data_IF_503693981219
#
_entry.id   IF_503693981219
#
_cell.length_a   1.000
_cell.length_b   1.000
_cell.length_c   1.000
_cell.angle_alpha   90.00
_cell.angle_beta   90.00
_cell.angle_gamma   90.00
#
_symmetry.space_group_name_H-M   'P 1'
#
loop_
_entity.id
_entity.type
_entity.pdbx_description
1 polymer ?
#
# COMPACT_ATOMS: atom_id res chain seq x y z
N UNK A 1 -25.38 3.45 -6.64
CA UNK A 1 -24.44 4.37 -6.53
C UNK A 1 -23.66 4.95 -7.58
N UNK A 2 -22.94 5.74 -7.43
CA UNK A 2 -22.55 6.72 -8.43
C UNK A 2 -21.04 6.77 -7.42
N UNK A 3 -19.65 6.53 -7.61
CA UNK A 3 -18.60 6.11 -6.86
C UNK A 3 -16.74 6.82 -7.54
N UNK A 4 -16.24 7.60 -7.23
CA UNK A 4 -15.18 7.41 -7.58
C UNK A 4 -14.16 7.01 -6.60
N UNK A 5 -12.97 6.77 -7.16
CA UNK A 5 -12.15 5.86 -6.22
C UNK A 5 -10.66 6.50 -6.82
N UNK A 6 -9.78 7.11 -6.36
CA UNK A 6 -8.49 7.84 -6.63
C UNK A 6 -7.46 7.18 -6.01
N UNK A 7 -6.58 6.86 -6.30
CA UNK A 7 -5.13 6.57 -5.95
C UNK A 7 -4.47 7.42 -5.85
N UNK A 8 -3.75 7.29 -4.92
CA UNK A 8 -1.84 8.02 -4.94
C UNK A 8 -1.72 7.90 -6.08
N UNK A 9 -1.15 9.03 -7.15
CA UNK A 9 -0.46 9.16 -8.31
C UNK A 9 0.59 9.44 -8.38
N UNK A 10 1.68 8.48 -8.73
CA UNK A 10 3.29 9.06 -9.05
C UNK A 10 3.34 8.71 -10.77
N UNK A 11 4.44 8.87 -10.97
CA UNK A 11 5.06 8.31 -12.53
C UNK A 11 5.25 7.36 -12.51
N UNK A 12 5.78 6.38 -11.85
CA UNK A 12 5.58 5.06 -11.50
C UNK A 12 4.34 4.81 -10.85
N UNK A 13 3.14 3.69 -11.19
CA UNK A 13 2.14 3.33 -10.56
C UNK A 13 2.89 2.70 -9.15
N UNK A 14 2.16 3.38 -8.21
CA UNK A 14 2.36 3.10 -6.80
C UNK A 14 1.77 1.70 -6.35
N UNK A 15 2.67 0.80 -6.16
CA UNK A 15 2.24 -0.92 -6.48
C UNK A 15 0.74 -1.00 -5.46
N UNK A 16 0.95 -0.65 -4.11
CA UNK A 16 0.73 -1.11 -3.36
C UNK A 16 -0.71 -0.16 -3.22
N UNK A 17 -0.99 1.13 -2.84
CA UNK A 17 -2.54 1.96 -3.44
C UNK A 17 -2.82 1.79 -4.55
N UNK A 18 -2.57 1.70 -5.89
CA UNK A 18 -3.01 1.38 -6.89
C UNK A 18 -3.72 0.01 -6.76
N UNK A 19 -2.96 -0.97 -6.37
CA UNK A 19 -3.98 -2.53 -6.23
C UNK A 19 -4.98 -2.34 -5.29
N UNK A 20 -4.22 -2.05 -4.09
CA UNK A 20 -5.96 -1.80 -3.03
C UNK A 20 -7.58 -0.80 -3.77
N UNK A 21 -6.90 -0.05 -4.86
CA UNK A 21 -8.13 1.25 -5.29
C UNK A 21 -8.56 0.15 -6.37
N UNK A 22 -7.85 -0.61 -7.12
CA UNK A 22 -8.30 -1.52 -8.34
C UNK A 22 -8.97 -2.68 -7.25
N UNK A 23 -8.89 -3.02 -6.68
CA UNK A 23 -9.60 -4.27 -5.44
C UNK A 23 -10.97 -3.50 -5.07
N UNK A 24 -11.29 -2.42 -4.67
CA UNK A 24 -12.04 -2.15 -3.68
C UNK A 24 -12.91 -1.37 -4.89
N UNK A 25 -12.45 -1.06 -6.23
CA UNK A 25 -13.35 -0.57 -7.21
C UNK A 25 -13.93 -1.51 -7.98
N UNK A 26 -13.20 -2.99 -8.09
CA UNK A 26 -14.11 -3.60 -8.71
C UNK A 26 -14.87 -4.60 -7.45
N UNK A 27 -14.86 -4.58 -6.19
CA UNK A 27 -15.60 -4.66 -5.56
C UNK A 27 -17.29 -3.99 -5.37
N UNK A 28 -17.27 -2.61 -5.20
CA UNK A 28 -18.23 -2.21 -5.54
C UNK A 28 -18.91 -1.94 -6.99
N UNK A 29 -18.33 -2.30 -8.29
CA UNK A 29 -18.68 -2.80 -8.95
C UNK A 29 -19.26 -3.96 -9.53
N UNK A 30 -18.95 -5.06 -8.55
CA UNK A 30 -19.30 -6.35 -8.27
C UNK A 30 -21.20 -6.07 -7.42
N UNK A 31 -21.39 -4.91 -6.68
CA UNK A 31 -22.21 -4.51 -5.57
C UNK A 31 -23.08 -3.96 -6.49
N UNK A 32 -22.90 -3.18 -7.83
CA UNK A 32 -24.51 -3.06 -8.96
C UNK A 32 -23.80 -1.83 -8.90
N UNK A 33 -22.27 -0.93 -8.57
CA UNK A 33 -22.35 0.67 -8.21
C UNK A 33 -21.63 0.91 -9.40
N UNK A 34 -22.13 2.08 -10.15
CA UNK A 34 -21.24 2.53 -11.00
C UNK A 34 -20.15 3.20 -10.67
N UNK A 35 -18.80 2.50 -10.93
CA UNK A 35 -17.64 2.58 -9.79
C UNK A 35 -16.51 3.56 -11.59
N UNK A 36 -15.86 4.61 -11.23
CA UNK A 36 -14.81 5.38 -11.90
C UNK A 36 -13.52 5.27 -11.42
N UNK A 37 -12.90 4.21 -11.81
CA UNK A 37 -11.17 4.67 -11.49
C UNK A 37 -10.47 5.43 -12.21
N UNK A 38 -9.82 6.59 -11.15
CA UNK A 38 -8.66 7.49 -11.48
C UNK A 38 -7.31 6.76 -11.86
N UNK A 39 -6.64 6.76 -12.94
CA UNK A 39 -5.81 6.27 -13.56
C UNK A 39 -4.65 7.19 -14.41
N UNK A 40 -3.22 7.01 -13.68
CA UNK A 40 -2.74 8.07 -14.55
C UNK A 40 -2.99 8.08 -16.55
N UNK A 41 -2.55 9.27 -16.79
CA UNK A 41 -3.06 9.70 -17.81
C UNK A 41 -1.72 8.74 -18.63
N UNK A 42 -2.14 8.38 -19.96
CA UNK A 42 -1.31 7.44 -20.57
C UNK A 42 -1.15 5.97 -20.50
N UNK A 43 -2.11 5.30 -18.87
CA UNK A 43 -2.23 4.67 -18.18
C UNK A 43 -2.67 2.91 -19.88
N UNK A 44 -1.45 2.21 -19.67
CA UNK A 44 -1.71 1.19 -20.70
C UNK A 44 -2.04 -0.14 -19.90
N UNK A 45 -2.67 -0.41 -18.71
CA UNK A 45 -3.04 -1.38 -17.98
C UNK A 45 -4.22 -1.66 -18.06
N UNK A 46 -5.08 -2.94 -17.58
CA UNK A 46 -6.43 -3.06 -17.58
C UNK A 46 -6.86 -2.80 -16.41
N UNK A 47 -7.95 -2.40 -16.20
CA UNK A 47 -8.75 -2.25 -15.05
C UNK A 47 -10.03 -3.46 -15.43
N UNK A 48 -10.87 -3.62 -14.18
CA UNK A 48 -11.71 -4.81 -13.93
C UNK A 48 -13.12 -4.40 -14.97
N UNK A 49 -13.56 -5.39 -15.89
CA UNK A 49 -14.46 -4.83 -17.02
C UNK A 49 -15.68 -4.05 -16.62
N UNK A 50 -16.05 -3.89 -14.99
CA UNK A 50 -17.45 -3.05 -14.76
C UNK A 50 -16.53 -2.10 -14.13
N UNK A 51 -15.42 -1.55 -14.02
CA UNK A 51 -15.31 -0.38 -13.57
C UNK A 51 -14.85 0.37 -14.98
N UNK A 52 -14.78 2.21 -14.81
CA UNK A 52 -14.58 2.88 -15.68
C UNK A 52 -13.44 3.86 -15.65
N UNK A 53 -12.67 3.74 -16.05
CA UNK A 53 -10.98 4.23 -16.16
C UNK A 53 -11.35 5.75 -16.30
N UNK A 54 -10.91 6.73 -15.48
CA UNK A 54 -10.77 8.21 -15.66
C UNK A 54 -9.56 8.66 -15.76
N UNK A 55 -8.51 9.10 -16.65
CA UNK A 55 -7.75 9.34 -17.14
C UNK A 55 -6.91 10.61 -16.11
N UNK A 56 -6.31 10.69 -15.30
CA UNK A 56 -5.71 12.00 -14.34
C UNK A 56 -4.38 12.39 -14.56
N UNK A 57 -4.23 13.53 -14.55
CA UNK A 57 -2.91 13.86 -14.52
C UNK A 57 -1.96 13.35 -13.31
N UNK A 58 -0.83 13.11 -13.51
CA UNK A 58 -0.11 12.56 -12.56
C UNK A 58 1.42 13.43 -12.16
N UNK A 59 2.09 13.14 -10.91
CA UNK A 59 3.01 14.55 -10.61
C UNK A 59 4.33 14.47 -11.15
N UNK A 60 5.27 14.73 -11.25
CA UNK A 60 6.45 14.61 -11.44
C UNK A 60 7.23 14.82 -10.11
N UNK A 61 8.62 13.65 -9.91
CA UNK A 61 9.24 13.91 -8.73
C UNK A 61 9.88 15.15 -8.79
N UNK A 62 9.57 15.56 -7.24
CA UNK A 62 10.44 16.73 -6.85
C UNK A 62 9.65 18.15 -7.44
N UNK A 63 8.80 17.79 -8.48
CA UNK A 63 8.66 18.98 -9.23
C UNK A 63 8.65 19.37 -10.75
N UNK A 64 9.68 18.59 -10.47
CA UNK A 64 10.80 18.52 -12.44
C UNK A 64 9.65 18.61 -13.50
N UNK A 65 10.25 19.33 -14.60
CA UNK A 65 9.91 19.69 -15.86
C UNK A 65 9.10 17.79 -15.97
N UNK A 66 8.09 17.28 -16.60
CA UNK A 66 7.68 16.00 -16.86
C UNK A 66 8.73 15.08 -17.69
N UNK A 67 9.43 16.01 -18.69
CA UNK A 67 10.21 15.19 -19.81
C UNK A 67 11.60 14.88 -19.09
N UNK A 68 11.48 15.67 -18.19
CA UNK A 68 13.38 15.27 -17.01
C UNK A 68 12.80 14.40 -16.43
N UNK A 69 11.80 14.31 -15.80
CA UNK A 69 10.99 13.24 -14.25
C UNK A 69 11.45 12.08 -15.26
N UNK A 70 11.04 11.76 -16.54
CA UNK A 70 10.73 10.80 -17.06
C UNK A 70 11.62 10.05 -17.57
N UNK A 71 12.90 10.62 -17.43
CA UNK A 71 13.97 10.54 -17.98
C UNK A 71 14.86 9.99 -16.49
N UNK A 72 14.98 10.76 -15.77
CA UNK A 72 15.16 10.74 -14.45
C UNK A 72 14.80 9.63 -13.65
N UNK A 73 13.82 9.02 -13.02
CA UNK A 73 13.13 8.31 -12.39
C UNK A 73 13.55 7.08 -12.84
N UNK A 74 13.65 6.78 -14.16
CA UNK A 74 13.77 5.40 -14.26
C UNK A 74 15.68 4.98 -13.98
N UNK A 75 16.52 6.00 -14.55
CA UNK A 75 17.64 6.02 -14.04
C UNK A 75 18.01 6.01 -12.76
N UNK A 76 17.16 6.99 -11.97
CA UNK A 76 17.57 7.12 -10.63
C UNK A 76 17.60 5.27 -10.17
N UNK A 77 16.47 5.07 -10.49
CA UNK A 77 15.55 3.53 -9.97
C UNK A 77 17.07 2.49 -10.44
N UNK A 78 17.04 2.06 -11.86
CA UNK A 78 18.13 1.80 -12.43
C UNK A 78 20.20 2.11 -11.26
N UNK A 79 20.29 3.17 -10.79
CA UNK A 79 21.33 3.89 -10.20
C UNK A 79 21.21 3.15 -9.18
N UNK A 80 20.00 2.59 -8.43
CA UNK A 80 19.81 2.29 -6.78
C UNK A 80 19.51 3.29 -5.78
N UNK A 81 19.65 4.94 -6.14
CA UNK A 81 19.47 6.15 -5.59
C UNK A 81 18.55 6.36 -4.39
N UNK A 82 17.04 5.64 -5.20
CA UNK A 82 15.80 5.29 -4.49
C UNK A 82 16.26 4.71 -3.36
N UNK A 83 17.19 4.14 -3.05
CA UNK A 83 17.48 2.75 -2.46
C UNK A 83 18.17 3.38 -0.99
N UNK A 84 18.95 4.79 -1.49
CA UNK A 84 19.93 5.36 -0.24
C UNK A 84 19.40 6.46 0.32
N UNK A 85 18.38 6.90 0.15
CA UNK A 85 17.72 7.96 0.68
C UNK A 85 16.71 7.60 1.52
N UNK A 86 16.79 7.90 3.11
CA UNK A 86 16.04 7.51 3.93
C UNK A 86 14.40 8.35 3.33
N UNK A 87 13.42 7.60 3.57
CA UNK A 87 11.94 8.59 3.72
C UNK A 87 11.45 7.95 4.93
N UNK A 88 11.52 9.34 5.55
CA UNK A 88 11.42 8.86 7.37
C UNK A 88 9.63 9.55 7.79
N UNK A 89 9.41 9.41 7.02
CA UNK A 89 7.44 9.72 6.84
C UNK A 89 7.07 10.19 5.56
N UNK A 90 5.35 10.19 5.81
CA UNK A 90 4.90 9.95 4.68
C UNK A 90 5.13 11.27 3.37
N UNK A 91 5.04 12.82 4.25
CA UNK A 91 5.49 13.87 3.78
C UNK A 91 6.24 13.90 2.38
N UNK A 92 7.68 12.96 2.94
CA UNK A 92 8.88 12.58 2.38
C UNK A 92 8.31 11.97 1.08
N UNK A 93 7.12 10.85 1.11
CA UNK A 93 6.57 10.28 -0.33
C UNK A 93 5.67 11.53 -1.01
N UNK A 94 5.07 12.32 -0.66
CA UNK A 94 4.32 13.50 -1.73
C UNK A 94 4.82 14.29 -1.99
N UNK A 95 6.20 14.80 -0.90
CA UNK A 95 7.31 15.69 -1.41
C UNK A 95 7.86 14.92 -2.76
N UNK A 96 8.86 13.46 -2.62
CA UNK A 96 9.45 12.79 -3.76
C UNK A 96 8.98 12.57 -4.55
N UNK A 97 7.15 12.31 -4.83
CA UNK A 97 6.42 12.13 -5.65
C UNK A 97 6.11 13.86 -6.65
N UNK A 98 6.38 14.42 -5.52
CA UNK A 98 5.64 15.54 -6.66
C UNK A 98 4.00 15.82 -5.99
N UNK A 99 3.71 15.16 -5.31
CA UNK A 99 2.06 15.41 -4.63
C UNK A 99 1.85 16.44 -4.24
N UNK A 100 2.85 17.17 -3.52
CA UNK A 100 2.51 18.42 -2.72
C UNK A 100 2.61 19.70 -3.56
N UNK A 101 3.60 19.66 -5.08
CA UNK A 101 4.20 20.83 -5.66
C UNK A 101 2.81 21.31 -5.75
N UNK A 102 2.93 23.04 -5.73
CA UNK A 102 1.65 24.00 -6.07
C UNK A 102 0.97 23.34 -7.15
N UNK A 103 1.78 23.45 -8.71
CA UNK A 103 1.66 23.62 -10.25
C UNK A 103 0.47 22.69 -10.38
N UNK A 104 1.43 21.27 -10.07
CA UNK A 104 1.05 19.91 -9.89
C UNK A 104 -0.58 20.14 -9.55
N UNK A 105 -0.41 20.12 -8.06
CA UNK A 105 -1.65 20.07 -6.95
C UNK A 105 -2.91 21.21 -7.42
N UNK A 106 -2.77 22.27 -7.60
CA UNK A 106 -3.75 23.40 -8.54
C UNK A 106 -4.19 22.58 -9.67
N UNK A 107 -3.70 22.09 -10.74
CA UNK A 107 -4.43 21.72 -11.64
C UNK A 107 -4.60 19.94 -11.46
N UNK A 108 -4.32 19.46 -10.12
CA UNK A 108 -4.52 18.29 -10.52
C UNK A 108 -6.02 18.58 -9.45
N UNK A 109 -6.46 19.06 -8.75
CA UNK A 109 -7.60 19.49 -7.93
C UNK A 109 -8.71 20.01 -8.47
N UNK A 110 -8.20 20.75 -9.85
CA UNK A 110 -9.05 21.46 -10.93
C UNK A 110 -9.86 20.56 -11.76
N UNK A 111 -8.94 19.65 -12.20
CA UNK A 111 -9.30 18.41 -12.84
C UNK A 111 -10.12 17.32 -12.31
N UNK A 112 -9.58 17.07 -10.82
CA UNK A 112 -10.83 16.65 -10.30
C UNK A 112 -12.02 16.93 -9.78
N UNK A 113 -12.22 18.22 -9.69
CA UNK A 113 -13.11 19.01 -9.36
C UNK A 113 -14.43 19.11 -10.49
N UNK A 114 -13.89 19.64 -11.83
CA UNK A 114 -14.52 19.00 -12.92
C UNK A 114 -14.93 17.77 -13.22
N UNK A 115 -13.97 16.67 -12.84
CA UNK A 115 -14.59 15.09 -12.92
C UNK A 115 -15.80 14.68 -12.12
N UNK A 116 -15.64 15.29 -10.84
CA UNK A 116 -16.74 15.32 -9.66
C UNK A 116 -17.81 15.89 -10.25
N UNK A 117 -17.91 17.33 -10.44
CA UNK A 117 -18.63 18.11 -10.53
C UNK A 117 -19.56 17.07 -12.03
N UNK A 118 -19.14 17.04 -13.58
CA UNK A 118 -19.54 16.14 -14.67
C UNK A 118 -20.27 14.33 -14.44
N UNK A 119 -19.50 14.44 -13.07
CA UNK A 119 -19.35 12.76 -12.92
C UNK A 119 -21.00 12.66 -11.91
N UNK A 120 -21.68 13.80 -11.05
CA UNK A 120 -22.43 13.52 -10.32
C UNK A 120 -22.20 12.46 -9.45
N UNK A 121 -21.13 12.39 -8.57
CA UNK A 121 -20.60 11.12 -7.88
C UNK A 121 -21.20 11.24 -6.58
N UNK A 122 -21.79 10.39 -5.99
CA UNK A 122 -22.38 10.16 -4.37
C UNK A 122 -21.37 10.51 -3.46
N UNK A 123 -20.03 9.76 -3.37
CA UNK A 123 -18.81 9.86 -3.05
C UNK A 123 -17.66 9.79 -3.67
N UNK A 124 -16.63 10.15 -3.39
CA UNK A 124 -15.32 9.89 -3.51
C UNK A 124 -14.24 9.14 -2.56
N UNK A 125 -13.63 8.15 -2.90
CA UNK A 125 -12.90 7.18 -2.39
C UNK A 125 -11.66 7.44 -2.45
N UNK A 126 -10.48 8.17 -1.60
CA UNK A 126 -9.41 8.57 -1.72
C UNK A 126 -8.47 7.26 -1.04
N UNK A 127 -7.14 6.56 -1.68
CA UNK A 127 -5.94 6.13 -1.80
C UNK A 127 -5.35 6.52 -1.29
N UNK A 128 -5.16 7.52 -0.23
CA UNK A 128 -3.85 7.93 -0.07
C UNK A 128 -3.51 9.76 -1.02
N UNK A 129 -4.82 10.04 -1.59
CA UNK A 129 -4.63 10.88 -2.75
C UNK A 129 -5.37 12.25 -2.13
N UNK A 130 -4.16 12.83 -1.81
CA UNK A 130 -4.32 14.62 -1.28
C UNK A 130 -5.27 15.38 -2.34
N UNK A 131 -5.01 15.52 -3.63
CA UNK A 131 -5.92 16.12 -4.58
C UNK A 131 -7.25 15.98 -4.30
N UNK A 132 -7.30 14.52 -4.55
CA UNK A 132 -8.99 13.89 -4.39
C UNK A 132 -10.04 14.19 -3.27
N UNK A 133 -9.03 14.27 -1.99
CA UNK A 133 -9.69 14.62 -1.21
C UNK A 133 -10.06 15.93 -0.91
N UNK A 134 -9.41 16.91 -1.19
CA UNK A 134 -9.61 18.65 -1.75
C UNK A 134 -10.29 18.52 -2.27
N UNK A 135 -10.56 18.16 -3.46
CA UNK A 135 -11.65 18.27 -4.57
C UNK A 135 -12.97 18.23 -4.31
N UNK A 136 -12.72 16.90 -3.27
CA UNK A 136 -14.41 16.04 -2.74
C UNK A 136 -14.78 17.41 -2.07
N UNK A 137 -13.94 18.25 -0.80
CA UNK A 137 -14.31 18.62 -0.25
C UNK A 137 -15.09 20.11 -0.51
N UNK A 138 -14.47 20.35 -1.57
CA UNK A 138 -14.80 21.64 -2.20
C UNK A 138 -15.82 21.77 -3.41
N UNK A 139 -15.99 20.54 -3.48
CA UNK A 139 -17.18 20.45 -4.36
C UNK A 139 -18.32 19.91 -3.44
N UNK A 140 -18.39 19.74 -2.28
CA UNK A 140 -19.07 18.89 -1.24
C UNK A 140 -19.87 17.35 -1.31
N UNK A 141 -18.97 16.83 -2.11
CA UNK A 141 -19.02 15.83 -1.97
C UNK A 141 -18.79 14.95 -0.73
N UNK A 142 -19.11 14.11 -0.66
CA UNK A 142 -18.39 13.24 0.86
C UNK A 142 -17.51 12.56 0.38
N UNK A 143 -16.34 13.27 1.24
CA UNK A 143 -15.63 11.67 1.26
C UNK A 143 -14.68 10.74 1.84
N UNK A 144 -14.22 9.61 1.69
CA UNK A 144 -13.84 8.85 2.21
C UNK A 144 -12.27 8.28 2.30
N UNK A 145 -11.30 7.61 3.08
CA UNK A 145 -10.10 7.45 2.40
C UNK A 145 -9.99 6.61 3.13
N UNK A 146 -8.27 5.76 2.58
CA UNK A 146 -7.93 5.03 3.20
C UNK A 146 -6.60 5.66 4.45
N UNK A 147 -6.14 5.37 5.65
CA UNK A 147 -5.09 5.72 6.51
C UNK A 147 -4.45 4.69 7.09
N UNK A 148 -3.07 4.60 7.64
CA UNK A 148 -2.32 3.64 8.16
C UNK A 148 -1.58 4.89 9.41
N UNK A 149 -1.20 3.80 10.27
CA UNK A 149 -0.92 4.57 11.96
C UNK A 149 0.55 5.31 11.38
N UNK A 150 1.17 5.19 10.74
CA UNK A 150 2.80 5.11 9.94
C UNK A 150 2.43 6.70 9.45
N UNK A 151 0.98 7.08 8.63
CA UNK A 151 0.73 7.79 8.10
C UNK A 151 0.22 9.56 8.69
N UNK A 152 0.30 9.36 10.03
CA UNK A 152 -0.29 10.31 10.81
C UNK A 152 0.47 11.07 10.89
N UNK A 153 -0.40 12.39 11.51
CA UNK A 153 0.60 14.19 11.17
C UNK A 153 2.16 13.80 12.15
N UNK A 154 1.73 13.39 13.61
CA UNK A 154 3.08 12.93 14.29
C UNK A 154 4.50 12.45 14.09
N UNK A 155 4.46 11.80 12.83
CA UNK A 155 5.42 10.88 12.31
C UNK A 155 5.67 12.29 10.87
N UNK A 156 5.57 13.66 10.78
CA UNK A 156 5.90 14.47 9.76
C UNK A 156 6.93 15.06 10.59
N UNK A 157 7.55 15.77 9.90
CA UNK A 157 8.99 16.27 10.07
C UNK A 157 9.54 17.81 9.14
N UNK A 158 8.76 18.15 8.44
CA UNK A 158 9.11 19.42 7.86
C UNK A 158 8.00 20.53 7.41
N UNK A 159 7.55 21.68 7.92
CA UNK A 159 6.83 22.86 8.01
C UNK A 159 7.00 23.18 6.45
N UNK A 160 8.21 23.34 6.27
CA UNK A 160 8.22 24.10 4.15
C UNK A 160 7.71 23.29 3.64
N UNK A 161 7.09 22.25 3.48
CA UNK A 161 6.45 21.10 3.17
C UNK A 161 5.11 21.44 2.20
N UNK A 162 4.69 22.48 2.99
CA UNK A 162 3.11 22.63 2.93
C UNK A 162 3.05 24.03 2.69
N UNK A 163 4.16 24.60 2.14
CA UNK A 163 4.04 26.33 1.40
C UNK A 163 3.39 26.10 0.39
N UNK A 164 3.25 25.24 -0.66
CA UNK A 164 2.75 25.04 -1.87
C UNK A 164 1.32 24.88 -1.58
N UNK A 165 1.20 23.66 -0.99
CA UNK A 165 -0.27 22.88 -0.24
C UNK A 165 -0.95 24.34 0.31
N UNK A 166 -0.84 25.20 1.23
CA UNK A 166 -1.65 26.09 1.86
C UNK A 166 -2.01 27.15 0.76
N UNK A 167 -1.27 27.71 0.01
CA UNK A 167 -1.57 28.33 -1.26
C UNK A 167 -2.60 28.19 -2.01
N UNK A 168 -2.86 26.43 -2.27
CA UNK A 168 -3.62 26.12 -2.81
C UNK A 168 -5.44 26.04 -1.84
N UNK A 169 -4.87 25.70 -0.63
CA UNK A 169 -6.04 25.76 0.35
C UNK A 169 -6.65 26.85 0.51
N UNK A 170 -5.36 28.03 0.42
CA UNK A 170 -6.38 29.30 0.37
C UNK A 170 -7.15 29.42 -0.47
N UNK A 171 -6.64 29.40 -1.32
CA UNK A 171 -7.22 29.76 -3.22
C UNK A 171 -8.51 29.12 -3.16
N UNK A 172 -8.76 27.92 -2.69
CA UNK A 172 -10.25 27.51 -2.26
C UNK A 172 -10.79 27.62 -1.05
N UNK A 173 -10.88 28.47 -0.16
CA UNK A 173 -11.00 29.26 1.02
C UNK A 173 -11.36 28.02 1.79
N UNK A 174 -10.00 27.34 2.02
CA UNK A 174 -9.90 26.15 2.68
C UNK A 174 -8.51 26.50 3.61
N UNK A 175 -9.05 26.09 5.23
CA UNK A 175 -7.88 26.57 6.17
C UNK A 175 -6.33 25.74 5.96
N UNK A 176 -5.63 26.50 6.12
CA UNK A 176 -4.02 25.58 6.16
C UNK A 176 -3.81 24.67 6.92
N UNK A 177 -3.01 23.91 6.60
CA UNK A 177 -2.49 22.46 7.43
C UNK A 177 -1.20 22.79 7.66
N UNK A 178 -1.01 22.05 8.69
CA UNK A 178 0.53 22.25 9.02
C UNK A 178 1.55 20.91 8.58
N UNK A 179 0.70 19.58 8.10
CA UNK A 179 1.45 18.90 7.49
C UNK A 179 1.06 18.58 6.10
N UNK A 180 1.27 18.10 5.17
CA UNK A 180 0.44 17.36 4.28
C UNK A 180 -0.10 16.58 4.54
N UNK A 181 0.31 15.29 5.67
CA UNK A 181 -0.53 14.02 5.84
C UNK A 181 -1.95 14.67 6.78
N UNK A 182 -1.93 15.95 7.10
CA UNK A 182 -3.50 16.46 7.88
C UNK A 182 -4.35 16.64 6.92
N UNK A 183 -4.12 17.14 5.32
CA UNK A 183 -4.95 16.23 4.58
C UNK A 183 -6.25 14.85 4.60
N UNK A 184 -5.19 13.82 4.97
CA UNK A 184 -5.84 12.25 5.71
C UNK A 184 -6.62 12.15 6.66
N UNK A 185 -6.91 13.44 7.10
CA UNK A 185 -7.61 13.05 8.12
C UNK A 185 -8.87 14.31 7.88
N UNK A 186 -9.10 14.53 6.72
CA UNK A 186 -10.13 15.25 6.19
C UNK A 186 -11.53 14.28 5.77
N UNK A 187 -11.34 13.05 5.47
CA UNK A 187 -12.15 12.62 5.18
C UNK A 187 -13.68 12.13 6.00
N UNK A 188 -14.31 11.80 5.60
CA UNK A 188 -15.38 11.52 6.80
C UNK A 188 -15.53 10.63 7.15
N UNK A 189 -14.84 9.72 6.63
CA UNK A 189 -14.72 8.11 7.38
C UNK A 189 -13.14 7.97 7.09
N UNK A 190 -12.48 7.73 8.04
CA UNK A 190 -11.19 6.53 7.16
C UNK A 190 -11.24 5.28 7.75
N UNK A 191 -10.52 4.38 6.95
CA UNK A 191 -10.35 2.86 7.35
C UNK A 191 -9.12 2.88 6.88
N UNK A 192 -9.12 1.64 8.26
CA UNK A 192 -7.39 1.10 8.01
C UNK A 192 -7.83 -0.43 7.42
N UNK A 193 -6.98 -0.28 6.24
CA UNK A 193 -7.07 -1.65 5.97
C UNK A 193 -6.21 -2.93 6.65
N UNK A 194 -6.06 -2.99 8.21
CA UNK A 194 -5.28 -3.77 8.90
C UNK A 194 -5.88 -3.69 9.96
N UNK A 195 -5.69 -4.45 11.21
CA UNK A 195 -6.23 -4.42 12.30
C UNK A 195 -5.24 -3.94 13.46
N UNK A 196 -6.13 -3.70 14.95
CA UNK A 196 -5.33 -2.83 15.99
C UNK A 196 -4.21 -3.37 16.51
N UNK A 197 -3.65 -4.49 16.34
CA UNK A 197 -2.63 -5.77 16.75
C UNK A 197 -1.58 -5.26 15.37
N UNK A 198 -1.61 -4.94 14.59
CA UNK A 198 -0.79 -4.79 13.71
C UNK A 198 -0.47 -2.81 13.77
N UNK A 199 -1.60 -2.28 13.66
CA UNK A 199 -1.59 -0.41 13.75
C UNK A 199 -2.10 -0.07 14.87
N UNK A 200 -1.61 0.16 15.80
CA UNK A 200 -2.52 0.12 17.15
C UNK A 200 -2.57 2.39 17.96
N UNK A 201 -4.04 2.69 16.79
CA UNK A 201 -4.42 3.89 16.81
C UNK A 201 -4.91 4.02 18.31
N UNK A 202 -5.00 4.96 18.79
CA UNK A 202 -5.82 5.53 20.23
C UNK A 202 -6.87 5.27 20.00
N UNK A 203 -7.59 4.46 20.75
CA UNK A 203 -9.24 4.02 20.76
C UNK A 203 -9.83 5.57 20.48
N UNK A 204 -9.76 6.60 21.03
CA UNK A 204 -10.41 7.85 20.63
C UNK A 204 -10.25 8.49 19.34
N UNK A 205 -8.96 7.47 18.57
CA UNK A 205 -9.14 8.02 16.83
C UNK A 205 -10.12 8.06 16.28
N UNK A 206 -11.56 8.45 15.25
CA UNK A 206 -11.91 7.60 14.30
C UNK A 206 -11.82 7.42 13.35
N UNK A 207 -11.60 5.77 13.28
CA UNK A 207 -10.77 5.19 12.19
C UNK A 207 -11.92 3.74 12.29
N UNK A 208 -12.00 3.23 11.37
CA UNK A 208 -12.35 1.75 11.13
C UNK A 208 -11.68 0.85 10.77
N UNK A 209 -11.31 0.12 11.28
CA UNK A 209 -10.23 -1.44 10.87
C UNK A 209 -10.85 -2.13 10.35
N UNK A 210 -10.72 -2.56 8.83
CA UNK A 210 -11.57 -2.93 7.87
C UNK A 210 -10.94 -4.48 7.58
N UNK A 211 -9.74 -4.62 8.52
CA UNK A 211 -8.48 -5.54 7.42
C UNK A 211 -8.31 -5.62 5.80
N UNK A 212 -7.36 -6.27 5.78
CA UNK A 212 -6.97 -6.42 4.14
C UNK A 212 -7.85 -6.01 2.92
N UNK A 213 -7.35 -5.48 2.16
CA UNK A 213 -8.66 -5.44 0.67
C UNK A 213 -7.85 -6.58 -0.49
N UNK A 214 -7.72 -7.36 0.02
CA UNK A 214 -7.56 -8.91 -0.45
C UNK A 214 -8.19 -9.94 -0.30
N UNK A 215 -8.48 -10.99 -0.79
CA UNK A 215 -9.22 -12.70 -0.09
C UNK A 215 -8.25 -13.06 0.39
N UNK A 216 -9.12 -13.22 2.45
CA UNK A 216 -8.80 -13.92 2.81
C UNK A 216 -8.93 -15.43 2.54
N UNK A 217 -7.95 -16.41 2.72
CA UNK A 217 -8.31 -18.14 2.50
C UNK A 217 -8.86 -18.61 3.67
N UNK A 218 -9.94 -18.98 3.72
CA UNK A 218 -10.64 -19.84 4.69
C UNK A 218 -9.97 -20.76 5.60
N UNK A 219 -8.71 -21.20 5.27
CA UNK A 219 -7.81 -22.33 5.57
C UNK A 219 -6.45 -22.16 5.19
N UNK A 220 -5.80 -21.99 5.70
CA UNK A 220 -4.25 -22.34 5.21
C UNK A 220 -4.22 -24.27 5.11
N UNK A 221 -4.35 -24.72 3.64
CA UNK A 221 -3.87 -25.57 3.21
C UNK A 221 -2.74 -26.85 3.83
N UNK A 222 -2.87 -27.86 4.46
CA UNK A 222 -2.01 -28.57 5.84
C UNK A 222 -0.97 -29.37 4.68
N UNK A 223 -0.10 -28.18 4.01
CA UNK A 223 0.81 -28.63 2.78
C UNK A 223 2.45 -28.76 3.35
N UNK A 224 3.02 -29.65 2.85
CA UNK A 224 4.84 -29.63 3.07
C UNK A 224 4.68 -28.49 2.70
N UNK A 225 5.87 -27.66 3.60
CA UNK A 225 6.31 -26.33 3.80
C UNK A 225 7.86 -26.29 3.04
N UNK A 226 8.29 -26.66 2.24
CA UNK A 226 9.35 -27.05 1.28
C UNK A 226 10.25 -26.00 0.71
N UNK A 227 9.11 -24.63 0.50
CA UNK A 227 9.99 -23.69 0.08
C UNK A 227 10.23 -22.27 0.75
N UNK A 228 11.36 -22.10 0.55
CA UNK A 228 11.27 -20.11 1.07
C UNK A 228 11.38 -19.04 -0.19
N UNK A 229 9.94 -18.18 -0.29
CA UNK A 229 9.81 -17.67 -1.65
C UNK A 229 10.33 -16.15 -0.83
N UNK A 230 10.93 -15.44 -1.46
CA UNK A 230 11.32 -14.30 -1.93
C UNK A 230 11.10 -13.18 -2.90
N UNK A 231 10.23 -12.16 -2.53
CA UNK A 231 9.94 -10.63 -2.98
C UNK A 231 10.27 -9.77 -2.11
N UNK A 232 11.67 -9.12 -3.18
CA UNK A 232 12.07 -7.75 -2.40
C UNK A 232 11.81 -6.80 -3.02
N UNK A 233 10.42 -6.70 -4.13
CA UNK A 233 10.24 -5.21 -4.87
C UNK A 233 10.87 -4.55 -5.00
N UNK A 234 10.60 -2.77 -4.51
CA UNK A 234 11.59 -1.98 -4.66
C UNK A 234 12.54 -1.66 -3.27
N UNK A 235 12.85 -2.83 -2.59
CA UNK A 235 12.87 -3.06 -1.34
C UNK A 235 15.03 -2.51 -1.19
N UNK A 236 15.25 -2.45 -0.16
CA UNK A 236 16.95 -2.15 -0.05
C UNK A 236 18.00 -3.21 -0.17
N UNK A 237 17.57 -4.29 -0.68
CA UNK A 237 18.22 -5.39 -1.10
C UNK A 237 17.92 -5.44 -2.30
N UNK A 238 19.04 -5.32 -3.09
CA UNK A 238 19.39 -5.64 -4.94
C UNK A 238 18.25 -7.18 -5.25
N UNK A 239 18.30 -7.51 -5.79
CA UNK A 239 17.35 -9.01 -6.67
C UNK A 239 18.60 -9.55 -6.50
N UNK A 240 19.72 -9.32 -6.91
CA UNK A 240 20.86 -10.26 -7.49
C UNK A 240 21.74 -10.25 -5.71
N UNK A 241 22.02 -9.82 -4.92
CA UNK A 241 22.14 -9.55 -3.83
C UNK A 241 21.05 -10.45 -3.03
N UNK A 242 20.30 -10.40 -2.85
CA UNK A 242 18.83 -10.84 -2.28
C UNK A 242 18.76 -12.65 -2.56
N UNK A 243 19.38 -12.83 -4.31
CA UNK A 243 18.81 -13.91 -4.57
C UNK A 243 20.48 -14.86 -4.27
N UNK A 244 21.70 -14.48 -4.46
CA UNK A 244 23.14 -14.78 -4.00
C UNK A 244 22.77 -15.60 -2.80
N UNK A 245 22.93 -14.58 -1.87
CA UNK A 245 22.76 -14.49 -0.18
C UNK A 245 21.80 -15.84 0.24
N UNK A 246 20.63 -15.30 0.04
CA UNK A 246 19.59 -16.70 -0.16
C UNK A 246 19.98 -17.75 -0.53
N UNK A 247 20.06 -18.50 -2.02
CA UNK A 247 21.15 -19.42 -2.23
C UNK A 247 22.00 -19.93 -1.46
N UNK A 248 22.93 -19.08 -1.25
CA UNK A 248 24.41 -19.40 -0.20
C UNK A 248 23.60 -20.01 1.07
N UNK A 249 22.90 -19.02 2.11
CA UNK A 249 22.36 -19.22 3.03
C UNK A 249 21.45 -20.87 3.12
N UNK A 250 20.82 -21.10 1.82
CA UNK A 250 19.87 -22.27 1.77
C UNK A 250 20.81 -23.77 1.61
N UNK A 251 22.10 -23.41 1.13
CA UNK A 251 22.64 -24.32 0.71
C UNK A 251 22.67 -25.87 1.78
N UNK A 252 21.94 -27.07 1.65
CA UNK A 252 22.26 -27.79 1.89
C UNK A 252 21.21 -28.29 3.09
N UNK A 253 20.18 -27.44 3.29
CA UNK A 253 18.57 -27.05 3.92
C UNK A 253 17.65 -28.27 3.18
N UNK A 254 17.49 -28.85 2.07
CA UNK A 254 16.59 -29.32 1.62
C UNK A 254 15.79 -28.44 0.87
N UNK A 255 15.34 -27.21 1.09
CA UNK A 255 14.15 -26.05 0.64
C UNK A 255 14.82 -25.56 -0.74
N UNK A 256 13.68 -25.82 -1.34
CA UNK A 256 13.60 -24.64 -2.88
C UNK A 256 13.06 -23.11 -2.74
N UNK A 257 14.16 -22.63 -3.38
CA UNK A 257 14.37 -20.72 -3.04
C UNK A 257 13.33 -20.29 -4.66
N UNK A 258 12.27 -20.08 -4.28
CA UNK A 258 11.81 -18.85 -5.46
C UNK A 258 11.99 -17.76 -5.09
N UNK A 259 12.61 -16.92 -6.17
CA UNK A 259 12.93 -15.15 -6.19
C UNK A 259 12.19 -14.38 -7.10
N UNK A 260 10.96 -13.81 -6.83
CA UNK A 260 10.14 -13.00 -8.18
C UNK A 260 11.09 -11.73 -8.22
N UNK A 261 10.62 -11.50 -9.36
CA UNK A 261 11.21 -10.43 -10.40
C UNK A 261 12.65 -10.19 -10.80
N UNK A 262 12.92 -11.63 -10.96
CA UNK A 262 14.22 -12.20 -11.88
C UNK A 262 13.97 -12.50 -13.27
N UNK A 263 14.51 -12.49 -14.31
CA UNK A 263 13.74 -13.18 -15.35
C UNK A 263 13.95 -14.66 -14.68
N UNK A 264 13.18 -15.36 -15.51
CA UNK A 264 12.82 -16.85 -15.63
C UNK A 264 14.01 -17.96 -15.77
N UNK A 265 14.45 -18.76 -14.78
CA UNK A 265 15.47 -19.33 -14.36
C UNK A 265 14.85 -20.83 -13.53
N UNK A 266 15.42 -22.22 -14.40
CA UNK A 266 15.40 -23.03 -13.21
C UNK A 266 16.32 -24.44 -13.19
N UNK A 267 16.69 -24.03 -11.87
CA UNK A 267 18.17 -24.91 -11.63
C UNK A 267 18.11 -25.47 -10.55
N UNK A 268 17.74 -26.93 -10.30
CA UNK A 268 17.44 -27.83 -8.93
C UNK A 268 16.62 -27.40 -8.48
N UNK A 269 17.37 -26.82 -6.61
CA UNK A 269 16.37 -25.86 -6.02
C UNK A 269 16.12 -24.55 -6.21
N UNK A 270 16.47 -23.82 -7.49
CA UNK A 270 16.90 -22.68 -7.40
C UNK A 270 15.50 -22.19 -8.50
N UNK A 271 14.79 -20.91 -8.03
CA UNK A 271 13.47 -20.59 -9.36
C UNK A 271 13.60 -19.37 -9.31
N UNK A 272 13.75 -18.83 -10.62
CA UNK A 272 13.33 -17.09 -10.62
C UNK A 272 12.65 -17.10 -11.74
N UNK A 273 11.56 -15.82 -11.75
CA UNK A 273 10.98 -15.58 -12.58
C UNK A 273 10.59 -13.96 -12.29
N UNK A 274 9.78 -13.25 -13.26
CA UNK A 274 9.44 -11.70 -13.23
C UNK A 274 8.61 -11.92 -12.30
N UNK A 275 7.11 -12.77 -12.06
CA UNK A 275 6.41 -12.72 -11.28
C UNK A 275 6.40 -14.34 -10.84
N UNK A 276 5.71 -14.85 -9.64
CA UNK A 276 4.95 -16.10 -8.93
C UNK A 276 3.55 -15.64 -8.72
N UNK A 277 2.64 -16.26 -9.06
CA UNK A 277 1.25 -16.96 -8.39
C UNK A 277 1.59 -16.93 -6.82
N UNK A 278 1.39 -16.00 -6.02
CA UNK A 278 1.30 -16.11 -4.53
C UNK A 278 0.51 -17.27 -3.72
N UNK A 279 -1.04 -17.22 -4.46
CA UNK A 279 -1.75 -18.00 -4.26
C UNK A 279 -1.82 -19.02 -3.95
N UNK A 280 -0.82 -19.73 -5.30
CA UNK A 280 -0.25 -21.07 -5.23
C UNK A 280 1.08 -21.04 -5.08
N UNK A 281 1.78 -20.21 -4.38
CA UNK A 281 3.36 -20.49 -4.10
C UNK A 281 3.00 -20.22 -2.67
N UNK A 282 2.21 -19.52 -1.81
CA UNK A 282 2.12 -19.22 -0.41
C UNK A 282 2.19 -20.42 0.48
N UNK A 283 1.02 -21.38 -0.11
CA UNK A 283 0.56 -22.53 0.99
C UNK A 283 1.74 -23.27 1.24
N UNK A 284 2.38 -23.13 0.22
CA UNK A 284 3.65 -24.52 0.69
C UNK A 284 4.67 -23.79 1.13
N UNK A 285 4.78 -22.33 1.81
CA UNK A 285 6.12 -21.87 2.20
C UNK A 285 6.16 -21.67 3.52
N UNK A 286 7.96 -22.74 3.60
CA UNK A 286 8.62 -22.41 5.00
C UNK A 286 8.38 -21.16 5.67
N UNK A 287 9.23 -19.98 4.73
CA UNK A 287 9.13 -18.69 5.10
C UNK A 287 9.26 -17.97 3.94
N UNK A 288 8.56 -16.87 3.98
CA UNK A 288 8.59 -15.75 3.30
C UNK A 288 9.46 -14.59 3.77
N UNK A 289 10.28 -14.34 2.59
CA UNK A 289 11.20 -13.01 2.51
C UNK A 289 10.77 -11.79 1.68
N UNK A 290 10.73 -11.15 2.33
CA UNK A 290 10.30 -10.08 1.96
C UNK A 290 10.39 -8.59 2.59
N UNK A 291 10.30 -7.05 1.72
CA UNK A 291 10.59 -5.70 2.42
C UNK A 291 9.82 -5.53 2.63
N UNK A 292 8.91 -6.07 3.43
CA UNK A 292 8.34 -4.74 4.91
C UNK A 292 6.64 -3.89 3.90
N UNK A 293 7.00 -3.81 2.86
CA UNK A 293 5.76 -3.66 2.12
C UNK A 293 4.38 -4.22 2.79
N UNK A 294 3.13 -3.59 3.19
CA UNK A 294 1.85 -3.61 3.80
C UNK A 294 1.32 -4.74 3.18
N UNK A 295 1.03 -4.71 1.79
CA UNK A 295 0.52 -6.08 1.17
C UNK A 295 0.93 -7.32 1.05
N UNK A 296 2.47 -7.39 0.94
CA UNK A 296 3.62 -8.52 1.18
C UNK A 296 3.17 -9.12 2.71
N UNK A 297 3.37 -8.23 4.09
CA UNK A 297 2.84 -8.55 4.93
C UNK A 297 1.93 -9.21 4.92
N UNK A 298 0.76 -8.92 4.63
CA UNK A 298 -0.62 -9.60 4.64
C UNK A 298 -0.65 -10.89 3.72
N UNK A 299 0.02 -10.92 2.49
CA UNK A 299 0.18 -11.91 2.43
C UNK A 299 0.75 -13.34 2.92
N UNK A 300 1.75 -12.38 3.59
CA UNK A 300 2.33 -13.61 4.15
C UNK A 300 1.26 -14.00 5.45
N UNK A 301 0.72 -13.33 6.10
CA UNK A 301 -0.10 -13.56 7.18
C UNK A 301 -1.42 -14.36 6.68
N UNK A 302 -1.73 -14.35 5.59
CA UNK A 302 -2.82 -14.80 4.86
C UNK A 302 -3.07 -16.17 4.51
N UNK A 303 -1.62 -16.41 4.13
CA UNK A 303 -0.86 -17.94 3.82
C UNK A 303 -0.32 -18.46 5.53
N UNK A 304 -0.08 -17.83 6.50
CA UNK A 304 0.44 -18.35 7.67
C UNK A 304 2.23 -18.56 7.66
N UNK A 305 2.71 -17.83 6.63
CA UNK A 305 4.24 -18.06 6.54
C UNK A 305 4.96 -17.58 7.16
N UNK A 306 5.70 -17.72 8.42
CA UNK A 306 6.83 -17.15 8.73
C UNK A 306 7.61 -16.04 8.17
N UNK A 307 7.77 -15.14 8.48
CA UNK A 307 8.29 -13.70 7.64
C UNK A 307 9.67 -13.58 8.13
N UNK A 308 10.66 -13.21 7.07
CA UNK A 308 11.78 -12.70 7.15
C UNK A 308 12.01 -11.15 6.37
N UNK A 309 11.64 -10.22 7.20
CA UNK A 309 11.82 -9.19 6.70
C UNK A 309 12.66 -8.34 6.81
N UNK A 310 12.53 -7.54 5.37
CA UNK A 310 14.30 -6.42 4.95
C UNK A 310 13.78 -5.14 4.93
N UNK A 311 13.42 -4.11 5.47
CA UNK A 311 12.19 -3.48 5.33
C UNK A 311 13.38 -1.60 5.09
N UNK A 312 14.53 -2.03 4.98
CA UNK A 312 15.97 -1.09 5.08
C UNK A 312 15.43 0.56 5.38
N UNK A 313 15.09 1.74 4.58
CA UNK A 313 15.30 2.58 5.17
C UNK A 313 14.09 3.64 4.87
N UNK A 314 12.76 2.56 4.70
CA UNK A 314 11.57 3.43 4.37
C UNK A 314 10.90 3.09 5.49
N UNK A 315 10.25 4.26 6.27
CA UNK A 315 9.54 4.35 7.50
C UNK A 315 8.09 3.11 7.77
N UNK A 316 6.89 3.37 6.49
CA UNK A 316 6.59 2.58 6.63
C UNK A 316 6.65 0.98 6.97
N UNK A 317 7.82 0.34 6.37
CA UNK A 317 8.41 -1.10 6.17
C UNK A 317 8.99 -1.23 7.45
N UNK A 318 9.43 -0.15 8.34
CA UNK A 318 10.55 -0.42 9.49
C UNK A 318 8.94 -0.51 10.42
N UNK A 319 7.84 0.10 10.47
CA UNK A 319 6.72 0.29 11.05
C UNK A 319 6.27 -1.75 10.97
N UNK A 320 6.12 -1.47 9.68
CA UNK A 320 5.40 -2.81 9.66
C UNK A 320 6.51 -4.34 10.24
N UNK A 321 7.77 -4.02 9.87
CA UNK A 321 8.47 -5.11 10.18
C UNK A 321 8.31 -5.54 11.88
N UNK A 322 8.60 -4.06 12.41
CA UNK A 322 8.52 -4.08 14.22
C UNK A 322 6.94 -4.87 14.64
N UNK A 323 6.39 -4.37 13.59
CA UNK A 323 4.66 -4.94 14.14
C UNK A 323 4.65 -6.48 13.61
N UNK A 324 4.91 -7.11 12.55
CA UNK A 324 5.05 -8.30 12.55
C UNK A 324 6.09 -8.53 13.59
N UNK A 325 7.32 -8.74 14.05
CA UNK A 325 8.32 -8.90 15.36
C UNK A 325 7.48 -8.87 16.34
N UNK A 326 6.71 -7.96 16.92
CA UNK A 326 5.46 -7.63 18.40
C UNK A 326 4.40 -8.58 18.07
N UNK A 327 4.32 -9.28 17.00
CA UNK A 327 2.99 -9.79 16.78
C UNK A 327 3.08 -11.46 16.37
N UNK A 328 4.49 -11.77 16.30
CA UNK A 328 5.40 -12.88 16.00
C UNK A 328 5.13 -13.43 15.49
N UNK A 329 4.62 -12.76 13.97
CA UNK A 329 4.74 -13.34 12.57
C UNK A 329 6.23 -13.10 11.38
N UNK A 330 7.10 -12.79 12.40
CA UNK A 330 7.97 -13.21 11.80
C UNK A 330 9.78 -12.09 12.56
N UNK A 331 10.37 -11.79 11.73
CA UNK A 331 11.62 -11.37 11.80
C UNK A 331 12.04 -10.26 11.10
N UNK A 332 12.70 -9.43 11.24
CA UNK A 332 13.56 -8.56 10.60
C UNK A 332 15.03 -8.31 10.54
N UNK A 333 15.69 -7.81 9.29
CA UNK A 333 17.13 -7.75 9.70
C UNK A 333 17.37 -6.62 8.44
N UNK A 334 18.09 -5.81 9.30
CA UNK A 334 18.50 -4.22 8.40
C UNK A 334 19.52 -4.99 7.21
N UNK A 335 19.06 -3.93 6.16
CA UNK A 335 20.31 -4.05 5.08
C UNK A 335 21.37 -4.28 5.23
N UNK A 336 22.27 -3.83 6.49
CA UNK A 336 23.58 -3.40 6.25
C UNK A 336 23.77 -5.07 7.02
N UNK A 337 23.15 -5.87 7.62
CA UNK A 337 23.21 -7.28 8.09
C UNK A 337 22.66 -8.71 7.02
N UNK A 338 22.60 -7.97 5.77
CA UNK A 338 22.05 -8.81 4.64
C UNK A 338 23.17 -10.20 4.26
N UNK A 339 23.47 -10.93 5.00
CA UNK A 339 24.85 -11.83 4.88
C UNK A 339 24.23 -13.05 4.75
N UNK A 340 24.96 -13.87 4.15
CA UNK A 340 24.90 -15.20 4.23
C UNK A 340 24.89 -15.91 6.30
N UNK A 341 25.81 -15.49 6.39
CA UNK A 341 26.01 -16.05 8.14
C UNK A 341 24.68 -15.28 8.87
N UNK A 342 24.42 -14.45 8.71
CA UNK A 342 23.29 -13.50 9.30
C UNK A 342 21.55 -14.46 8.70
N UNK A 343 21.85 -14.45 7.60
CA UNK A 343 20.58 -14.58 7.06
C UNK A 343 20.16 -16.04 7.63
N UNK A 344 20.92 -17.13 6.97
CA UNK A 344 20.99 -18.15 7.72
C UNK A 344 20.67 -18.66 8.65
N UNK A 345 21.33 -17.69 9.98
CA UNK A 345 20.73 -17.96 11.35
C UNK A 345 19.60 -17.34 11.20
N UNK A 346 18.70 -16.52 10.65
CA UNK A 346 17.77 -16.12 10.74
C UNK A 346 16.73 -17.09 10.36
N UNK A 347 16.76 -17.82 9.46
CA UNK A 347 16.10 -18.63 8.23
C UNK A 347 16.03 -19.67 9.11
N UNK A 348 17.13 -19.85 10.28
CA UNK A 348 17.22 -21.60 11.05
C UNK A 348 16.28 -21.03 12.12
N UNK A 349 16.34 -19.94 12.96
CA UNK A 349 15.82 -19.47 13.87
C UNK A 349 13.82 -19.36 13.66
N UNK A 350 13.78 -19.18 12.43
CA UNK A 350 12.15 -18.94 11.67
C UNK A 350 12.22 -20.34 11.39
N UNK A 351 12.48 -21.23 11.25
CA UNK A 351 12.48 -23.38 11.23
C UNK A 351 11.86 -23.68 12.19
N UNK A 352 13.23 -23.12 13.43
CA UNK A 352 12.99 -23.82 15.24
C UNK A 352 11.63 -23.71 15.64
N UNK A 353 11.25 -22.55 15.34
CA UNK A 353 9.66 -22.23 15.54
C UNK A 353 8.40 -21.85 14.51
N UNK A 354 8.40 -22.31 13.80
CA UNK A 354 7.99 -22.05 12.42
C UNK A 354 6.28 -22.55 12.70
N UNK A 355 5.91 -23.64 14.21
CA UNK A 355 4.86 -23.79 14.59
C UNK A 355 4.11 -22.10 15.23
N UNK A 356 4.82 -22.17 16.31
CA UNK A 356 4.45 -20.62 17.00
C UNK A 356 4.77 -19.31 15.93
N UNK A 357 5.20 -19.03 15.02
CA UNK A 357 4.99 -17.98 13.95
C UNK A 357 4.01 -18.30 13.27
N UNK A 358 3.48 -19.43 12.73
CA UNK A 358 2.01 -20.09 12.50
C UNK A 358 1.15 -19.78 13.24
N UNK A 359 0.78 -20.60 14.16
CA UNK A 359 -0.35 -19.66 15.08
C UNK A 359 -0.17 -18.68 15.52
N UNK A 360 0.81 -17.55 15.33
CA UNK A 360 0.56 -16.35 15.84
C UNK A 360 -0.07 -15.36 14.20
N UNK A 361 0.35 -15.83 12.61
CA UNK A 361 -0.47 -15.76 11.65
C UNK A 361 -2.00 -16.11 11.58
N UNK A 362 -1.98 -17.37 12.25
CA UNK A 362 -3.73 -17.72 12.03
C UNK A 362 -4.61 -17.17 12.80
N UNK A 363 -3.81 -16.49 13.82
CA UNK A 363 -4.77 -15.84 15.02
C UNK A 363 -4.97 -14.34 13.98
N UNK A 364 -3.42 -13.76 13.59
CA UNK A 364 -4.22 -12.61 12.95
C UNK A 364 -4.98 -12.44 11.96
N UNK A 365 -4.91 -13.91 10.79
CA UNK A 365 -6.10 -14.06 9.94
C UNK A 365 -7.04 -14.18 9.91
N UNK A 366 -7.40 -14.51 11.11
CA UNK A 366 -8.72 -14.80 11.53
C UNK A 366 -9.42 -13.64 12.37
N UNK A 367 -8.67 -12.77 12.58
CA UNK A 367 -9.01 -11.52 13.54
C UNK A 367 -9.38 -10.41 12.21
N UNK A 368 -7.99 -10.76 11.08
CA UNK A 368 -8.65 -9.72 9.96
C UNK A 368 -9.53 -10.03 9.49
N UNK A 369 -9.78 -11.10 9.46
CA UNK A 369 -11.20 -11.88 8.77
C UNK A 369 -12.68 -11.29 9.40
N UNK A 370 -12.75 -11.37 10.63
CA UNK A 370 -13.92 -10.71 11.06
C UNK A 370 -13.73 -9.35 11.24
N UNK A 371 -13.19 -8.68 10.36
CA UNK A 371 -12.83 -6.93 10.48
C UNK A 371 -13.87 -6.68 9.30
N UNK A 372 -14.53 -7.60 8.02
CA UNK A 372 -14.98 -7.33 6.84
C UNK A 372 -14.32 -7.28 5.32
N UNK A 373 -12.86 -6.35 5.31
CA UNK A 373 -12.62 -6.18 4.35
C UNK A 373 -12.92 -5.43 3.60
N UNK A 374 -13.14 -5.02 2.46
CA UNK A 374 -13.83 -4.12 1.35
C UNK A 374 -15.40 -4.20 1.28
N UNK A 375 -15.64 -5.38 2.07
CA UNK A 375 -17.30 -5.32 2.28
C UNK A 375 -17.71 -3.92 3.66
N UNK A 376 -16.75 -4.07 4.74
CA UNK A 376 -17.15 -3.30 5.41
C UNK A 376 -16.94 -1.65 5.15
N UNK A 377 -15.78 -1.81 4.12
CA UNK A 377 -16.40 -0.26 3.05
C UNK A 377 -17.01 0.33 2.60
N UNK A 378 -17.96 -0.70 1.83
CA UNK A 378 -18.72 -0.54 0.81
C UNK A 378 -19.82 -0.46 1.68
N UNK A 379 -20.04 -1.12 2.39
CA UNK A 379 -21.49 -1.04 3.53
C UNK A 379 -21.40 0.67 4.08
N UNK A 380 -20.29 0.94 4.84
CA UNK A 380 -20.08 2.10 5.33
C UNK A 380 -20.56 3.42 4.78
N UNK A 381 -19.75 3.55 3.46
CA UNK A 381 -19.95 4.14 2.75
C UNK A 381 -21.92 4.50 2.38
N UNK A 382 -22.20 3.07 1.67
CA UNK A 382 -23.55 3.11 1.17
C UNK A 382 -24.71 3.67 2.54
N UNK A 383 -24.25 3.49 3.57
CA UNK A 383 -24.88 4.14 4.96
C UNK A 383 -24.82 5.59 5.30
N UNK A 384 -23.55 6.05 4.87
CA UNK A 384 -23.10 7.58 4.50
C UNK A 384 -23.88 8.17 3.55
N UNK A 385 -24.10 7.70 2.25
CA UNK A 385 -24.49 7.92 1.15
C UNK A 385 -26.34 8.51 1.56
N UNK A 386 -27.03 7.43 2.42
CA UNK A 386 -28.29 7.17 2.49
C UNK A 386 -28.68 8.41 3.84
N UNK A 387 -27.92 8.15 4.81
CA UNK A 387 -28.16 9.49 5.89
C UNK A 387 -27.95 11.09 5.10
N UNK A 388 -26.89 11.36 3.92
CA UNK A 388 -27.48 12.65 3.41
C UNK A 388 -28.35 12.82 2.60
N UNK A 389 -28.77 11.59 1.73
CA UNK A 389 -30.04 12.19 0.84
C UNK A 389 -31.56 12.28 2.24
N UNK A 390 -31.41 11.79 3.15
CA UNK A 390 -32.70 11.71 3.71
C UNK A 390 -32.57 13.05 4.71
N UNK A 391 -31.39 13.70 5.09
CA UNK A 391 -31.25 15.04 5.71
C UNK A 391 -31.57 16.08 4.47
N UNK A 392 -31.05 15.97 3.41
CA UNK A 392 -31.40 16.95 2.36
C UNK A 392 -32.93 16.76 2.10
N UNK A 393 -33.91 16.20 2.16
CA UNK A 393 -35.08 15.71 1.73
C UNK A 393 -36.05 16.36 3.31
N UNK A 394 -35.47 16.53 4.24
CA UNK A 394 -35.70 16.90 5.93
C UNK A 394 -35.93 18.66 6.08
N UNK A 395 -35.47 19.15 5.71
CA UNK A 395 -35.18 20.85 4.95
C UNK A 395 -36.06 21.19 3.95
#
# INVERSE_FOLDING_TARGET
MRVLVAPLMAMAESAGPATRARALASAMASRGWKTTLCVPEGFRGTVPADVSPQPIRTPSPLGMPRTIGRKMFPLAQKLGLNRRVPITCFDDVLKLTGNTNRRYLTRAVEQLRKIIQNGRFAAVYSEFNIASIIAAKTEGVPVFGSTSFPTQPSFASDPSSVTGLNRVLRSLSMDPVRSPENILLMPNVRFVPSCPELEPFPAESPVIFTGPFIDLPASTRDTSRDAVVAYFGNGAVTLRRGFAVLAEALRGSGLDLYVAGLPESHAAHLRTAPRFDFSELLPRTAIFVNHGGQNSMMDGIAYGSPQLICPGKVFERRFNAKAAERCGIGLSLEQSCFDVPTVRKTLEQLLEDAAGYRASAESLRNRLSELGGMNRVIDSIARNANTQLSSEFSR
#
